data_IF_329475077396
#
_entry.id   IF_329475077396
#
_cell.length_a   1.000
_cell.length_b   1.000
_cell.length_c   1.000
_cell.angle_alpha   90.00
_cell.angle_beta   90.00
_cell.angle_gamma   90.00
#
_symmetry.space_group_name_H-M   'P 1'
#
loop_
_entity.id
_entity.type
_entity.pdbx_description
1 polymer ?
#
# COMPACT_ATOMS: atom_id res chain seq x y z
N UNK A 1 26.57 -52.03 20.32
CA UNK A 1 25.29 -51.52 20.76
C UNK A 1 25.33 -50.46 22.35
N UNK A 2 26.22 -51.04 23.08
CA UNK A 2 26.14 -50.12 24.57
C UNK A 2 26.57 -49.07 24.73
N UNK A 3 27.44 -48.37 23.81
CA UNK A 3 28.11 -47.09 24.02
C UNK A 3 27.09 -46.13 23.91
N UNK A 4 26.22 -45.78 23.09
CA UNK A 4 25.28 -45.10 22.48
C UNK A 4 24.11 -44.93 24.18
N UNK A 5 23.31 -45.56 24.44
CA UNK A 5 23.16 -45.34 25.62
C UNK A 5 23.60 -44.99 26.63
N UNK A 6 25.01 -45.40 27.14
CA UNK A 6 25.63 -44.13 28.48
C UNK A 6 25.92 -43.27 27.87
N UNK A 7 25.80 -42.61 26.52
CA UNK A 7 26.20 -41.05 26.17
C UNK A 7 24.61 -40.72 26.28
N UNK A 8 23.67 -41.05 26.00
CA UNK A 8 22.25 -40.44 26.15
C UNK A 8 22.37 -39.95 27.70
N UNK A 9 22.76 -41.62 28.47
CA UNK A 9 22.21 -40.92 30.30
C UNK A 9 22.55 -39.80 30.49
N UNK A 10 24.42 -39.63 30.35
CA UNK A 10 25.34 -38.45 30.56
C UNK A 10 24.41 -37.17 30.04
N UNK A 11 23.83 -37.32 28.62
CA UNK A 11 23.62 -35.42 28.17
C UNK A 11 22.03 -35.34 28.81
N UNK A 12 21.12 -36.19 29.27
CA UNK A 12 19.90 -36.12 29.52
C UNK A 12 19.94 -35.56 31.79
N UNK A 13 21.55 -36.11 31.82
CA UNK A 13 22.02 -35.59 33.14
C UNK A 13 21.93 -34.28 33.25
N UNK A 14 23.03 -33.85 32.26
CA UNK A 14 23.78 -32.53 31.88
C UNK A 14 22.45 -31.50 31.92
N UNK A 15 21.29 -31.88 31.29
CA UNK A 15 20.39 -30.73 30.82
C UNK A 15 18.89 -30.81 31.86
N UNK A 16 19.76 -31.11 33.11
CA UNK A 16 18.77 -31.08 34.67
C UNK A 16 19.39 -30.38 35.37
N UNK A 17 20.59 -30.27 35.00
CA UNK A 17 21.36 -29.39 36.19
C UNK A 17 20.94 -27.74 36.08
N UNK A 18 20.34 -27.48 37.80
CA UNK A 18 20.02 -26.42 38.38
C UNK A 18 21.00 -25.36 38.60
N UNK A 19 21.13 -24.37 38.18
CA UNK A 19 21.73 -23.18 37.61
C UNK A 19 21.10 -22.07 39.00
N UNK A 20 21.88 -21.34 39.68
CA UNK A 20 21.10 -20.00 40.49
C UNK A 20 21.47 -18.61 39.79
N UNK A 21 20.85 -17.78 38.48
CA UNK A 21 20.92 -16.66 38.95
C UNK A 21 20.59 -15.93 40.29
N UNK A 22 21.62 -15.03 40.35
CA UNK A 22 21.33 -14.28 41.76
C UNK A 22 21.67 -12.62 41.14
N UNK A 23 20.91 -11.54 41.65
CA UNK A 23 20.95 -10.64 41.25
C UNK A 23 21.49 -9.54 42.87
N UNK A 24 22.92 -9.26 42.73
CA UNK A 24 23.10 -8.63 44.01
C UNK A 24 23.52 -7.12 44.00
N UNK A 25 23.18 -6.22 44.97
CA UNK A 25 23.50 -4.89 45.15
C UNK A 25 24.74 -5.11 45.21
N UNK A 26 25.40 -4.07 44.56
CA UNK A 26 27.20 -3.84 44.42
C UNK A 26 27.62 -3.37 46.01
N UNK A 27 26.95 -2.37 46.60
CA UNK A 27 27.13 -1.71 47.51
C UNK A 27 26.82 -2.36 49.00
N UNK A 28 25.57 -2.63 49.13
CA UNK A 28 25.28 -3.70 50.25
C UNK A 28 25.25 -5.13 50.47
N UNK A 29 26.02 -5.96 49.15
CA UNK A 29 25.63 -6.80 48.76
C UNK A 29 23.95 -7.50 49.23
N UNK A 30 23.08 -7.11 49.12
CA UNK A 30 21.93 -8.20 49.49
C UNK A 30 21.77 -8.93 48.24
N UNK A 31 21.04 -9.83 48.29
CA UNK A 31 20.48 -10.25 47.07
C UNK A 31 19.22 -9.77 46.93
N UNK A 32 18.87 -8.77 45.51
CA UNK A 32 17.90 -8.16 45.05
C UNK A 32 16.48 -9.43 44.62
N UNK A 33 17.16 -10.08 43.77
CA UNK A 33 16.57 -11.38 43.14
C UNK A 33 17.27 -12.75 42.67
N UNK A 34 17.11 -13.76 43.11
CA UNK A 34 17.09 -15.08 42.89
C UNK A 34 16.49 -15.79 41.67
N UNK A 35 16.91 -16.77 40.71
CA UNK A 35 16.22 -17.22 40.15
C UNK A 35 16.97 -18.51 39.84
N UNK A 36 15.92 -20.13 40.44
CA UNK A 36 16.59 -21.36 39.77
C UNK A 36 15.95 -21.65 38.32
N UNK A 37 17.50 -21.33 37.85
CA UNK A 37 17.37 -21.99 35.91
C UNK A 37 17.57 -23.37 35.77
N UNK A 38 17.65 -24.16 34.66
CA UNK A 38 17.79 -25.42 34.13
C UNK A 38 18.25 -25.02 32.58
N UNK A 39 19.02 -25.57 32.02
CA UNK A 39 19.61 -25.65 30.55
C UNK A 39 17.86 -25.98 29.65
N UNK A 40 17.14 -26.83 30.02
CA UNK A 40 15.96 -27.38 29.62
C UNK A 40 15.01 -25.94 29.48
N UNK A 41 14.70 -25.85 31.38
CA UNK A 41 13.74 -24.88 30.96
C UNK A 41 14.04 -23.40 30.72
N UNK A 42 15.40 -22.88 30.20
CA UNK A 42 15.53 -21.66 29.78
C UNK A 42 15.22 -22.27 28.50
N UNK A 43 16.10 -23.09 27.29
CA UNK A 43 15.64 -23.54 26.16
C UNK A 43 14.11 -23.72 26.12
N UNK A 44 13.76 -24.41 26.36
CA UNK A 44 11.38 -24.17 26.78
C UNK A 44 11.21 -23.15 26.44
N UNK A 45 11.28 -22.14 27.58
CA UNK A 45 10.90 -20.66 27.77
C UNK A 45 11.60 -19.63 26.60
N UNK A 46 12.39 -20.37 26.08
CA UNK A 46 13.50 -19.34 24.96
C UNK A 46 12.42 -19.87 23.65
N UNK A 47 12.00 -20.44 23.17
CA UNK A 47 11.56 -21.46 22.04
C UNK A 47 9.76 -20.89 22.17
N UNK A 48 9.03 -20.85 23.48
CA UNK A 48 7.91 -20.69 23.42
C UNK A 48 7.79 -18.76 23.51
N UNK A 49 8.85 -18.23 24.10
CA UNK A 49 8.74 -16.93 23.95
C UNK A 49 9.20 -16.51 22.40
N UNK A 50 9.86 -17.33 21.45
CA UNK A 50 9.76 -16.77 19.85
C UNK A 50 8.93 -17.58 18.89
N UNK A 51 8.15 -18.45 19.66
CA UNK A 51 7.08 -18.84 19.01
C UNK A 51 5.82 -17.80 19.42
N UNK A 52 6.12 -17.48 20.82
CA UNK A 52 4.68 -16.51 20.76
C UNK A 52 5.36 -14.86 20.14
N UNK A 53 6.53 -14.49 20.38
CA UNK A 53 6.82 -13.34 19.22
C UNK A 53 6.53 -13.32 18.17
N UNK A 54 6.63 -14.36 17.35
CA UNK A 54 6.38 -14.46 15.90
C UNK A 54 4.77 -15.11 15.73
N UNK A 55 4.19 -15.49 16.40
CA UNK A 55 2.80 -15.78 16.39
C UNK A 55 2.40 -13.91 16.80
N UNK A 56 2.41 -13.59 17.61
CA UNK A 56 1.74 -12.30 18.16
C UNK A 56 2.15 -10.77 17.12
N UNK A 57 3.65 -11.28 16.37
CA UNK A 57 3.84 -10.22 15.11
C UNK A 57 3.19 -10.74 14.18
N UNK A 58 3.02 -11.77 13.88
CA UNK A 58 1.88 -12.12 12.60
C UNK A 58 0.86 -12.14 12.73
N UNK A 59 0.02 -11.76 13.89
CA UNK A 59 -1.74 -11.38 14.02
C UNK A 59 -1.32 -9.66 13.97
N UNK A 60 -0.49 -8.91 15.19
CA UNK A 60 -0.57 -8.27 14.78
C UNK A 60 -0.20 -7.44 13.41
N UNK A 61 0.82 -7.88 12.05
CA UNK A 61 0.68 -7.21 10.88
C UNK A 61 -0.57 -8.01 10.18
N UNK A 62 -1.04 -9.39 10.73
CA UNK A 62 -2.26 -9.62 9.63
C UNK A 62 -3.48 -8.43 9.85
N UNK A 63 -3.74 -8.14 10.90
CA UNK A 63 -4.45 -7.49 11.99
C UNK A 63 -4.45 -5.91 11.94
N UNK A 64 -3.56 -5.39 11.35
CA UNK A 64 -3.66 -4.08 11.29
C UNK A 64 -3.11 -3.50 10.28
N UNK A 65 -3.12 -1.84 9.73
CA UNK A 65 -2.60 -1.68 8.48
C UNK A 65 -1.33 -1.44 8.53
N UNK A 66 -0.41 -2.23 9.12
CA UNK A 66 1.11 -2.62 8.85
C UNK A 66 1.77 -3.16 7.92
N UNK A 67 0.55 -4.13 7.00
CA UNK A 67 0.79 -4.84 5.85
C UNK A 67 0.35 -3.85 4.68
N UNK A 68 -0.15 -2.77 4.99
CA UNK A 68 -0.24 -1.78 3.74
C UNK A 68 0.61 -0.96 3.69
N UNK A 69 1.23 0.00 4.93
CA UNK A 69 2.52 0.10 4.59
C UNK A 69 3.77 -0.36 4.32
N UNK A 70 3.79 -2.00 4.46
CA UNK A 70 3.93 -2.43 3.11
C UNK A 70 3.63 -2.12 1.45
N UNK A 71 3.99 -1.41 0.42
CA UNK A 71 3.69 -1.05 -0.73
C UNK A 71 3.40 -2.51 -1.36
N UNK A 72 1.76 -2.98 -1.41
CA UNK A 72 1.63 -4.29 -1.77
C UNK A 72 0.03 -4.84 -1.26
N UNK A 73 0.05 -4.04 -0.25
CA UNK A 73 -1.23 -4.02 0.39
C UNK A 73 -2.36 -2.43 0.27
N UNK A 74 -3.53 -2.51 1.23
CA UNK A 74 -4.57 -2.62 0.42
C UNK A 74 -4.91 -3.90 -0.44
N UNK A 75 -6.14 -4.23 -0.64
CA UNK A 75 -6.53 -5.14 -1.58
C UNK A 75 -6.30 -4.51 -3.15
N UNK A 76 -5.24 -4.88 -3.64
CA UNK A 76 -4.17 -4.37 -5.07
C UNK A 76 -5.47 -4.31 -6.05
N UNK A 77 -6.13 -5.88 -5.93
CA UNK A 77 -7.47 -5.95 -6.70
C UNK A 77 -8.59 -4.59 -6.55
N UNK A 78 -8.97 -4.63 -5.34
CA UNK A 78 -9.70 -3.18 -5.72
C UNK A 78 -9.41 -1.71 -6.15
N UNK A 79 -8.19 -1.49 -5.56
CA UNK A 79 -7.96 -0.16 -5.90
C UNK A 79 -7.43 -0.38 -7.51
N UNK A 80 -7.55 -1.33 -7.98
CA UNK A 80 -7.11 -1.73 -9.49
C UNK A 80 -8.56 -1.89 -10.96
N UNK A 81 -9.12 -2.41 -9.87
CA UNK A 81 -10.72 -2.79 -9.96
C UNK A 81 -11.86 -1.29 -10.32
N UNK A 82 -11.36 -0.58 -8.97
CA UNK A 82 -12.11 0.66 -9.36
C UNK A 82 -11.56 1.14 -10.75
N UNK A 83 -9.92 1.95 -10.44
CA UNK A 83 -9.63 2.84 -11.23
C UNK A 83 -9.96 2.29 -13.56
N UNK A 84 -9.82 0.52 -13.86
CA UNK A 84 -10.45 -0.19 -14.58
C UNK A 84 -11.78 0.30 -14.91
N UNK A 85 -12.59 0.39 -13.34
CA UNK A 85 -14.25 0.45 -13.93
C UNK A 85 -14.43 1.94 -14.23
N UNK A 86 -13.79 2.76 -13.74
CA UNK A 86 -13.57 4.43 -14.13
C UNK A 86 -13.47 4.42 -15.62
N UNK A 87 -12.37 4.02 -16.21
CA UNK A 87 -11.81 4.27 -17.30
C UNK A 87 -12.89 3.37 -18.19
N UNK A 88 -13.66 2.50 -17.93
CA UNK A 88 -14.59 2.14 -18.70
C UNK A 88 -15.78 2.75 -18.70
N UNK A 89 -16.42 3.07 -17.58
CA UNK A 89 -17.59 4.30 -17.20
C UNK A 89 -17.31 5.45 -18.56
N UNK A 90 -15.98 6.13 -18.22
CA UNK A 90 -16.25 7.30 -18.46
C UNK A 90 -16.16 7.11 -20.37
N UNK A 91 -15.35 5.96 -21.21
CA UNK A 91 -15.54 5.64 -22.35
C UNK A 91 -16.79 5.27 -22.81
N UNK A 92 -17.73 4.56 -21.85
CA UNK A 92 -19.11 4.16 -22.01
C UNK A 92 -20.00 5.41 -22.06
N UNK A 93 -19.33 6.48 -21.02
CA UNK A 93 -20.66 7.82 -20.90
C UNK A 93 -20.28 8.26 -22.19
N UNK A 94 -19.07 8.93 -22.76
CA UNK A 94 -18.42 9.68 -23.67
C UNK A 94 -19.26 9.33 -24.89
N UNK A 95 -19.58 7.52 -25.21
CA UNK A 95 -20.14 7.10 -26.42
C UNK A 95 -21.63 7.02 -26.25
N UNK A 96 -22.01 7.11 -25.07
CA UNK A 96 -23.30 7.40 -24.98
C UNK A 96 -23.82 8.82 -25.23
N UNK A 97 -23.45 9.58 -24.74
CA UNK A 97 -23.49 11.10 -25.18
C UNK A 97 -23.53 11.45 -26.80
N UNK A 98 -22.38 10.80 -27.80
CA UNK A 98 -22.68 10.92 -28.98
C UNK A 98 -23.97 10.08 -29.36
N UNK A 99 -24.38 9.28 -28.69
CA UNK A 99 -25.66 8.69 -29.53
C UNK A 99 -26.94 9.27 -29.19
N UNK A 100 -26.96 9.64 -28.04
CA UNK A 100 -27.75 10.74 -27.84
C UNK A 100 -28.17 12.36 -28.45
N UNK A 101 -26.84 12.85 -28.74
CA UNK A 101 -26.70 13.64 -29.21
C UNK A 101 -27.44 13.22 -31.44
N UNK A 102 -26.57 12.15 -31.24
CA UNK A 102 -27.37 11.85 -33.19
C UNK A 102 -28.47 11.48 -32.72
N UNK A 103 -29.12 10.50 -32.00
CA UNK A 103 -30.68 10.28 -31.98
C UNK A 103 -31.53 11.48 -31.82
N UNK A 104 -31.24 12.51 -30.76
CA UNK A 104 -31.80 13.63 -30.63
C UNK A 104 -32.17 14.39 -32.27
N UNK A 105 -30.82 14.44 -32.82
CA UNK A 105 -30.52 15.32 -34.31
C UNK A 105 -31.53 14.60 -35.03
N UNK A 106 -31.45 13.19 -35.25
CA UNK A 106 -32.40 12.25 -36.11
C UNK A 106 -33.90 13.16 -35.72
N UNK A 107 -34.27 12.62 -34.35
CA UNK A 107 -35.59 13.27 -33.78
C UNK A 107 -35.95 14.66 -34.32
N UNK A 108 -35.14 16.03 -34.54
CA UNK A 108 -35.28 17.56 -35.05
C UNK A 108 -35.75 16.99 -36.78
N UNK A 109 -34.74 16.35 -37.22
CA UNK A 109 -35.06 16.61 -38.42
C UNK A 109 -36.54 15.81 -38.80
N UNK A 110 -36.46 14.72 -38.48
CA UNK A 110 -38.08 14.10 -38.41
C UNK A 110 -39.34 14.84 -38.06
N UNK A 111 -38.96 15.62 -36.63
CA UNK A 111 -40.38 16.72 -36.38
C UNK A 111 -40.00 17.99 -37.22
N UNK A 112 -39.06 18.33 -38.06
CA UNK A 112 -39.13 19.46 -39.00
C UNK A 112 -38.42 20.37 -38.09
N UNK A 113 -38.22 20.06 -36.72
CA UNK A 113 -37.67 21.83 -36.03
C UNK A 113 -35.87 21.42 -36.49
N UNK A 114 -35.97 21.65 -37.52
CA UNK A 114 -34.37 21.84 -38.01
C UNK A 114 -34.45 23.27 -38.14
N UNK A 115 -33.94 23.88 -37.16
CA UNK A 115 -33.43 25.23 -37.36
C UNK A 115 -31.87 25.29 -38.32
N UNK A 116 -32.23 25.63 -39.67
CA UNK A 116 -31.11 26.02 -40.38
C UNK A 116 -30.44 27.01 -39.49
N UNK A 117 -28.94 26.57 -38.98
CA UNK A 117 -28.22 27.43 -38.53
C UNK A 117 -27.58 28.14 -39.52
N UNK A 118 -27.17 29.42 -39.62
CA UNK A 118 -27.31 30.39 -40.43
C UNK A 118 -25.88 30.03 -40.65
N UNK A 119 -24.95 29.33 -41.49
CA UNK A 119 -23.40 29.02 -41.16
C UNK A 119 -22.68 30.13 -41.94
N UNK A 120 -23.06 31.02 -40.71
CA UNK A 120 -21.92 32.48 -41.00
C UNK A 120 -20.76 31.99 -40.73
N UNK A 121 -19.51 31.45 -41.63
CA UNK A 121 -18.09 30.91 -41.47
C UNK A 121 -17.75 32.02 -41.20
N UNK A 122 -17.69 33.53 -41.10
CA UNK A 122 -16.40 34.22 -40.18
C UNK A 122 -16.60 34.21 -38.87
N UNK A 123 -18.11 33.85 -38.59
CA UNK A 123 -18.11 33.15 -37.16
C UNK A 123 -17.06 32.25 -36.44
N UNK A 124 -16.94 31.54 -37.21
CA UNK A 124 -16.39 30.51 -36.32
C UNK A 124 -14.93 30.17 -36.89
N UNK A 125 -14.35 30.86 -38.02
CA UNK A 125 -13.08 31.75 -37.59
C UNK A 125 -12.80 32.70 -36.29
N UNK A 126 -13.27 33.69 -36.24
CA UNK A 126 -13.56 34.42 -35.36
C UNK A 126 -13.21 33.79 -33.98
N UNK A 127 -13.87 32.68 -33.18
CA UNK A 127 -14.22 32.19 -32.54
C UNK A 127 -12.86 30.93 -32.34
N UNK A 128 -12.58 30.58 -33.54
CA UNK A 128 -10.95 29.50 -33.35
C UNK A 128 -9.91 30.90 -33.30
N UNK A 129 -9.96 31.98 -33.47
CA UNK A 129 -8.83 32.94 -33.50
C UNK A 129 -9.13 33.65 -31.86
N UNK A 130 -10.48 33.73 -31.00
CA UNK A 130 -10.07 34.27 -29.70
C UNK A 130 -9.82 33.42 -28.90
N UNK A 131 -9.86 32.45 -28.94
CA UNK A 131 -9.72 30.94 -28.43
C UNK A 131 -7.90 30.44 -28.44
N UNK A 132 -7.32 31.25 -29.54
CA UNK A 132 -6.01 30.99 -28.95
C UNK A 132 -5.05 32.06 -28.77
N UNK A 133 -6.06 33.47 -28.98
CA UNK A 133 -5.69 34.48 -28.05
C UNK A 133 -5.61 34.61 -26.77
N UNK A 134 -6.70 34.14 -25.94
CA UNK A 134 -6.75 34.06 -24.80
C UNK A 134 -5.80 32.69 -23.67
N UNK A 135 -5.31 32.25 -24.60
CA UNK A 135 -4.50 31.35 -23.58
C UNK A 135 -3.30 31.19 -23.40
N UNK A 136 -2.74 31.75 -22.27
CA UNK A 136 -1.46 32.43 -21.32
C UNK A 136 -0.61 31.17 -21.38
N UNK A 137 0.10 31.01 -21.96
CA UNK A 137 0.87 29.61 -21.51
C UNK A 137 2.15 30.10 -20.71
N UNK A 138 1.80 31.07 -19.89
CA UNK A 138 2.98 31.10 -18.79
C UNK A 138 3.02 30.01 -17.71
N UNK A 139 4.19 29.12 -18.01
CA UNK A 139 4.14 28.81 -16.65
C UNK A 139 3.32 28.80 -15.24
N UNK A 140 2.46 28.18 -14.82
CA UNK A 140 1.93 28.41 -13.61
C UNK A 140 2.96 28.43 -12.56
N UNK A 141 3.28 28.90 -11.12
CA UNK A 141 3.42 28.30 -10.02
C UNK A 141 3.92 27.03 -9.90
N UNK A 142 2.65 26.56 -9.42
CA UNK A 142 2.08 24.60 -9.59
C UNK A 142 3.01 24.20 -10.32
N UNK A 143 2.36 24.52 -12.02
CA UNK A 143 3.20 23.47 -12.91
C UNK A 143 4.65 23.63 -12.98
N UNK A 144 5.30 24.80 -12.24
CA UNK A 144 7.25 24.78 -12.09
C UNK A 144 7.40 23.62 -10.99
N UNK A 145 6.74 24.12 -10.08
CA UNK A 145 6.98 22.92 -8.24
C UNK A 145 6.72 21.40 -8.84
N UNK A 146 5.41 20.80 -9.77
CA UNK A 146 5.27 19.68 -9.78
C UNK A 146 6.28 19.43 -11.12
N UNK A 147 6.71 19.69 -11.69
CA UNK A 147 8.09 19.43 -12.95
C UNK A 147 9.15 19.67 -11.97
N UNK A 148 9.38 20.03 -10.92
CA UNK A 148 10.70 19.83 -10.36
C UNK A 148 10.55 18.40 -9.53
N UNK A 149 9.51 18.39 -8.84
CA UNK A 149 9.08 16.81 -8.05
C UNK A 149 9.11 16.31 -8.51
N UNK A 150 8.58 15.56 -10.38
CA UNK A 150 8.65 15.07 -11.19
C UNK A 150 9.80 14.42 -11.47
N UNK A 151 10.69 15.82 -12.47
CA UNK A 151 12.22 15.12 -12.77
C UNK A 151 13.11 14.76 -11.45
N UNK A 152 12.54 15.14 -10.19
CA UNK A 152 13.58 14.38 -9.09
C UNK A 152 12.92 12.98 -8.72
N UNK A 153 11.85 12.85 -8.65
CA UNK A 153 11.41 11.65 -8.97
C UNK A 153 11.94 9.97 -10.08
N UNK A 154 11.85 10.59 -11.25
CA UNK A 154 12.31 10.30 -12.65
C UNK A 154 13.80 9.86 -12.07
N UNK A 155 14.61 11.11 -11.86
CA UNK A 155 15.92 10.79 -11.62
C UNK A 155 16.58 9.68 -11.03
N UNK A 156 15.51 9.07 -9.36
CA UNK A 156 15.73 8.16 -8.82
C UNK A 156 15.01 7.14 -9.14
N UNK A 157 13.99 7.23 -9.73
CA UNK A 157 13.39 5.73 -10.17
C UNK A 157 12.80 5.78 -12.02
N UNK A 158 13.91 5.15 -12.39
CA UNK A 158 13.67 4.94 -14.45
C UNK A 158 13.00 3.41 -14.56
#
# INVERSE_FOLDING_TARGET
MAQKGKRRKKFRKKLLHKYRLVVLNEATFEERFSFKLNRLNVFVFSTLFAVFLIAFTTILIAFTPLREYIPGYSSTSLKKQAVNLTFKTDSLQQALSVNDQYIASIRKVLTGDVKTVDFNRDSVLEAAQRDVQVVNLSPSRQDSILREFVSRDDKYNP
#
